data_IF_201787611641
#
_entry.id   IF_201787611641
#
_cell.length_a   1.000
_cell.length_b   1.000
_cell.length_c   1.000
_cell.angle_alpha   90.00
_cell.angle_beta   90.00
_cell.angle_gamma   90.00
#
_symmetry.space_group_name_H-M   'P 1'
#
loop_
_entity.id
_entity.type
_entity.pdbx_description
1 polymer ?
#
# COMPACT_ATOMS: atom_id res chain seq x y z
N UNK A 1 -2.67 13.66 0.64
CA UNK A 1 -1.83 12.42 -0.41
C UNK A 1 -3.64 11.15 -0.39
N UNK A 2 -3.55 10.80 -1.67
CA UNK A 2 -5.05 9.94 -1.82
C UNK A 2 -4.42 8.97 -2.46
N UNK A 3 -4.96 7.96 -1.62
CA UNK A 3 -4.17 6.42 -1.29
C UNK A 3 -5.47 5.95 -2.68
N UNK A 4 -5.36 5.21 -3.51
CA UNK A 4 -6.17 4.96 -4.70
C UNK A 4 -6.60 3.82 -4.34
N UNK A 5 -7.87 3.42 -3.29
CA UNK A 5 -8.39 2.48 -3.45
C UNK A 5 -9.29 2.58 -4.38
N UNK A 6 -9.86 1.04 -4.47
CA UNK A 6 -10.76 0.77 -6.18
C UNK A 6 -9.69 1.13 -7.48
N UNK A 7 -8.49 0.94 -7.61
CA UNK A 7 -7.12 1.04 -8.11
C UNK A 7 -7.11 -0.28 -8.31
N UNK A 8 -6.16 -0.74 -9.38
CA UNK A 8 -5.71 -1.78 -9.79
C UNK A 8 -4.20 -1.78 -9.36
N UNK A 9 -3.44 -2.65 -8.37
CA UNK A 9 -2.04 -2.35 -7.45
C UNK A 9 -1.08 -2.28 -9.12
N UNK A 10 -1.29 -3.15 -10.26
CA UNK A 10 0.03 -3.25 -10.82
C UNK A 10 -0.38 -2.43 -12.46
N UNK A 11 -1.92 -1.38 -12.34
CA UNK A 11 -2.17 -0.18 -13.28
C UNK A 11 -0.75 1.01 -12.80
N UNK A 12 -0.19 1.44 -13.89
CA UNK A 12 0.68 2.57 -14.20
C UNK A 12 0.76 3.79 -13.33
N UNK A 13 -0.31 3.96 -13.19
CA UNK A 13 -0.98 5.14 -12.16
C UNK A 13 -0.67 4.98 -10.37
N UNK A 14 -0.53 3.14 -10.20
CA UNK A 14 -0.58 2.84 -9.01
C UNK A 14 0.70 3.23 -8.11
N UNK A 15 1.10 3.76 -6.87
CA UNK A 15 2.27 4.18 -6.75
C UNK A 15 3.34 3.28 -6.65
N UNK A 16 2.59 1.46 -5.81
CA UNK A 16 3.25 0.26 -6.14
C UNK A 16 4.31 0.20 -7.40
N UNK A 17 3.46 0.20 -8.59
CA UNK A 17 4.00 -0.03 -9.99
C UNK A 17 4.68 1.44 -10.51
N UNK A 18 4.80 2.88 -10.01
CA UNK A 18 5.43 4.06 -10.10
C UNK A 18 6.80 3.78 -9.41
N UNK A 19 6.80 3.54 -8.36
CA UNK A 19 7.93 3.41 -6.96
C UNK A 19 8.58 1.71 -6.81
N UNK A 20 8.50 0.75 -7.71
CA UNK A 20 9.09 -0.22 -7.47
C UNK A 20 9.87 -0.36 -6.42
N UNK A 21 10.94 0.35 -6.38
CA UNK A 21 11.99 0.06 -5.48
C UNK A 21 11.53 0.70 -3.64
N UNK A 22 10.42 0.98 -3.87
CA UNK A 22 9.79 1.11 -2.58
C UNK A 22 9.07 0.16 -2.10
N UNK A 23 8.60 -0.91 -2.83
CA UNK A 23 7.90 -2.00 -2.41
C UNK A 23 8.29 -2.99 -1.74
N UNK A 24 8.26 -3.22 -0.22
CA UNK A 24 8.85 -4.06 0.19
C UNK A 24 8.33 -5.82 0.57
N UNK A 25 7.83 -5.86 1.48
CA UNK A 25 7.57 -7.00 1.63
C UNK A 25 6.05 -7.23 1.14
N UNK A 26 5.50 -8.45 1.06
CA UNK A 26 4.04 -9.59 0.44
C UNK A 26 3.98 -10.40 1.65
N UNK A 27 2.59 -10.32 2.23
CA UNK A 27 1.84 -11.64 2.67
C UNK A 27 0.63 -11.48 2.21
N UNK A 28 0.55 -12.86 2.46
CA UNK A 28 -1.15 -13.60 2.46
C UNK A 28 -2.04 -13.35 3.44
N UNK A 29 -3.01 -12.72 3.28
CA UNK A 29 -3.79 -12.47 4.46
C UNK A 29 -4.82 -13.79 4.60
N UNK A 30 -5.12 -14.45 5.88
CA UNK A 30 -6.49 -15.50 6.00
C UNK A 30 -7.94 -15.04 4.84
N UNK A 31 -8.11 -13.96 4.66
CA UNK A 31 -9.09 -13.20 3.78
C UNK A 31 -8.97 -13.74 2.36
N UNK A 32 -7.59 -14.36 2.27
CA UNK A 32 -7.40 -14.51 0.67
C UNK A 32 -6.85 -13.36 0.04
N UNK A 33 -6.92 -12.31 0.38
CA UNK A 33 -6.51 -10.93 0.01
C UNK A 33 -4.69 -10.89 0.36
N UNK A 34 -4.38 -9.72 -0.08
CA UNK A 34 -2.72 -9.42 -0.34
C UNK A 34 -2.51 -8.51 0.36
N UNK A 35 -1.19 -8.18 1.55
CA UNK A 35 -0.72 -7.31 1.86
C UNK A 35 0.47 -6.80 1.47
N UNK A 36 0.92 -5.82 0.88
CA UNK A 36 1.95 -5.09 -0.03
C UNK A 36 2.38 -4.10 0.99
N UNK A 37 3.55 -3.96 1.63
CA UNK A 37 4.52 -3.36 1.93
C UNK A 37 4.86 -1.95 0.76
N UNK A 38 4.82 -0.78 1.32
CA UNK A 38 5.27 0.74 0.49
C UNK A 38 5.75 1.35 1.37
N UNK A 39 7.57 1.60 1.63
CA UNK A 39 8.01 2.49 1.91
C UNK A 39 7.72 4.13 1.12
N UNK A 40 7.29 4.78 2.51
CA UNK A 40 6.95 5.94 2.63
C UNK A 40 7.97 7.34 3.60
N UNK A 41 9.18 7.16 2.48
CA UNK A 41 10.37 7.73 3.69
C UNK A 41 11.08 7.31 4.51
N UNK A 42 11.54 7.82 5.31
CA UNK A 42 12.78 7.07 6.22
C UNK A 42 11.90 6.15 7.30
N UNK A 43 10.83 6.41 7.88
CA UNK A 43 10.19 5.87 9.08
C UNK A 43 8.43 5.54 8.78
N UNK A 44 7.91 5.87 7.90
CA UNK A 44 6.62 5.27 8.00
C UNK A 44 6.10 4.38 6.24
N UNK A 45 5.96 3.31 6.84
CA UNK A 45 5.46 2.28 6.01
C UNK A 45 4.05 2.48 5.68
N UNK A 46 3.53 2.39 4.24
CA UNK A 46 2.07 2.02 4.21
C UNK A 46 2.27 0.84 4.27
N UNK A 47 1.27 0.22 4.11
CA UNK A 47 0.70 -1.67 3.91
C UNK A 47 -0.73 -1.56 3.19
N UNK A 48 -0.56 -1.84 1.61
CA UNK A 48 -2.26 -1.69 0.98
C UNK A 48 -2.75 -3.37 1.26
N UNK A 49 -3.88 -3.30 1.32
CA UNK A 49 -4.96 -4.70 1.49
C UNK A 49 -5.13 -4.54 -0.10
N UNK A 50 -4.70 -5.23 -0.97
CA UNK A 50 -5.00 -5.96 -2.24
C UNK A 50 -6.12 -7.03 -2.50
N UNK A 51 -7.04 -7.14 -3.24
CA UNK A 51 -8.21 -7.97 -3.68
C UNK A 51 -7.25 -9.17 -4.32
N UNK A 52 -6.56 -10.04 -4.20
CA UNK A 52 -6.32 -11.44 -4.94
C UNK A 52 -6.65 -11.45 -6.39
N UNK A 53 -8.28 -11.05 -6.36
CA UNK A 53 -8.69 -12.08 -7.94
C UNK A 53 -9.00 -10.76 -8.25
N UNK A 54 -9.25 -9.78 -8.04
CA UNK A 54 -9.28 -8.68 -9.07
C UNK A 54 -8.02 -7.53 -8.94
N UNK A 55 -6.72 -7.69 -7.95
CA UNK A 55 -5.89 -7.10 -8.21
C UNK A 55 -5.94 -5.34 -7.83
N UNK A 56 -7.44 -5.21 -6.95
CA UNK A 56 -7.71 -4.04 -6.92
C UNK A 56 -6.89 -3.76 -5.21
N UNK A 57 -6.69 -2.50 -5.13
CA UNK A 57 -6.56 -2.18 -3.70
C UNK A 57 -7.80 -1.97 -3.28
N UNK A 58 -7.86 -2.36 -1.70
CA UNK A 58 -9.45 -1.96 -1.26
C UNK A 58 -9.16 -1.55 0.21
N UNK A 59 -8.13 -1.38 0.69
CA UNK A 59 -7.87 -0.39 2.08
C UNK A 59 -5.99 -0.26 2.23
N UNK A 60 -6.29 0.47 2.79
CA UNK A 60 -4.76 0.34 3.55
C UNK A 60 -4.78 1.55 4.98
N UNK A 61 -3.05 0.83 5.63
CA UNK A 61 -2.72 1.59 6.99
C UNK A 61 -1.36 1.52 7.23
N UNK A 62 -1.00 2.69 8.07
CA UNK A 62 0.16 2.94 8.16
C UNK A 62 0.49 2.55 9.19
N UNK A 63 2.10 1.76 9.38
CA UNK A 63 2.82 1.44 10.03
C UNK A 63 4.13 2.20 10.49
N UNK A 64 4.07 3.33 11.70
CA UNK A 64 5.14 3.89 12.03
C UNK A 64 4.96 4.99 13.08
N UNK A 65 5.98 5.88 13.29
CA UNK A 65 5.58 7.21 13.88
C UNK A 65 4.49 8.03 13.98
N UNK A 66 3.60 8.45 14.72
CA UNK A 66 2.91 8.85 14.29
C UNK A 66 3.08 10.58 13.98
N UNK A 67 4.42 10.61 14.77
CA UNK A 67 5.16 11.90 13.79
C UNK A 67 5.20 12.07 12.63
N UNK A 68 5.77 11.13 12.40
CA UNK A 68 6.33 10.56 10.59
C UNK A 68 5.36 10.31 9.60
N UNK A 69 4.55 9.37 9.89
CA UNK A 69 3.14 8.79 9.65
C UNK A 69 2.13 10.12 9.39
N UNK A 70 2.12 11.55 10.21
CA UNK A 70 1.23 12.60 9.93
C UNK A 70 0.46 12.85 8.76
N UNK A 71 -0.78 11.97 8.50
CA UNK A 71 -1.69 12.39 7.34
C UNK A 71 -2.13 13.90 7.04
N UNK A 72 -1.54 14.57 6.21
CA UNK A 72 -1.67 15.80 6.18
C UNK A 72 -2.71 15.85 5.13
N UNK A 73 -4.49 16.02 5.19
CA UNK A 73 -5.37 15.65 4.88
C UNK A 73 -4.89 16.23 3.48
#
# INVERSE_FOLDING_TARGET
MKFHIGMKFNSYSSYLTRYPTRVGKEKDLSNGNKEIEFTQGNDCQVWFEVDKNTSVIIDWYFVGNEKTCRITP
#
